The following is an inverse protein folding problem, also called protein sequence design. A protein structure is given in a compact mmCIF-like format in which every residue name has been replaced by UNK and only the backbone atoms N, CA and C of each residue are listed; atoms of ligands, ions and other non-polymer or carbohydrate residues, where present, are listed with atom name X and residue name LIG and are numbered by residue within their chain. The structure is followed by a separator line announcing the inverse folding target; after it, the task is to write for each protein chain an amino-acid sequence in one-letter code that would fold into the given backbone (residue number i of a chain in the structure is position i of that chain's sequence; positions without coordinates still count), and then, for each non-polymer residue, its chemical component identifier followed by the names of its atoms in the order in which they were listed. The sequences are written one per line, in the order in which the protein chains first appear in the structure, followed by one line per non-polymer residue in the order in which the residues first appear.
data_IF_136884739545
#
_entry.id   IF_136884739545
#
_cell.length_a   1.000
_cell.length_b   1.000
_cell.length_c   1.000
_cell.angle_alpha   90.00
_cell.angle_beta   90.00
_cell.angle_gamma   90.00
#
_symmetry.space_group_name_H-M   'P 1'
#
loop_
_entity.id
_entity.type
_entity.pdbx_description
1 polymer ?
#
# COMPACT_ATOMS: atom_id res chain seq x y z
N UNK A 1 -19.09 11.86 21.91
CA UNK A 1 -18.39 12.75 20.96
C UNK A 1 -17.71 12.67 19.56
N UNK A 2 -17.54 13.71 19.12
CA UNK A 2 -17.67 13.92 17.50
C UNK A 2 -16.22 14.30 17.20
N UNK A 3 -15.06 13.70 16.97
CA UNK A 3 -14.13 13.54 16.70
C UNK A 3 -13.91 14.93 15.90
N UNK A 4 -12.32 15.60 16.32
CA UNK A 4 -12.32 16.83 15.60
C UNK A 4 -11.13 16.86 14.28
N UNK A 5 -11.43 17.97 13.35
CA UNK A 5 -10.81 17.91 12.08
C UNK A 5 -9.32 17.67 12.87
N UNK A 6 -8.55 17.80 13.57
CA UNK A 6 -7.12 17.96 14.45
C UNK A 6 -6.96 16.51 14.55
N UNK A 7 -7.56 15.75 15.82
CA UNK A 7 -7.96 14.30 15.93
C UNK A 7 -7.52 13.32 14.59
N UNK A 8 -8.45 13.65 13.53
CA UNK A 8 -8.13 13.35 12.22
C UNK A 8 -6.71 13.33 11.60
N UNK A 9 -6.88 14.60 11.37
CA UNK A 9 -5.50 15.16 11.01
C UNK A 9 -4.05 14.51 11.31
N UNK A 10 -4.08 14.26 12.63
CA UNK A 10 -2.51 13.72 13.02
C UNK A 10 -2.56 12.17 12.85
N UNK A 11 -4.00 11.66 12.89
CA UNK A 11 -3.65 10.01 12.68
C UNK A 11 -3.28 9.89 11.60
N UNK A 12 -3.72 10.75 10.24
CA UNK A 12 -3.46 10.27 9.23
C UNK A 12 -1.92 10.95 8.48
N UNK A 13 -1.62 11.78 8.72
CA UNK A 13 -0.57 12.36 8.91
C UNK A 13 0.75 11.08 9.50
N UNK A 14 0.29 10.22 10.95
CA UNK A 14 1.13 9.27 11.11
C UNK A 14 1.29 8.14 10.05
N UNK A 15 -0.13 7.86 9.54
CA UNK A 15 -0.17 6.91 8.49
C UNK A 15 0.49 6.70 7.22
N UNK A 16 0.73 8.33 6.66
CA UNK A 16 1.04 8.66 5.64
C UNK A 16 2.81 8.31 6.20
N UNK A 17 3.20 8.99 6.78
CA UNK A 17 4.77 8.68 7.59
C UNK A 17 4.89 7.55 7.30
N UNK A 18 4.22 6.81 7.95
CA UNK A 18 4.69 5.27 8.17
C UNK A 18 4.50 4.30 6.77
N UNK A 19 3.40 4.72 6.09
CA UNK A 19 3.01 3.76 4.99
C UNK A 19 4.01 4.08 3.80
N UNK A 20 3.87 5.55 3.40
CA UNK A 20 4.06 6.53 2.48
C UNK A 20 5.89 6.81 2.61
N UNK A 21 6.38 6.59 3.51
CA UNK A 21 7.50 7.64 3.71
C UNK A 21 7.30 9.35 3.69
N UNK A 22 6.19 9.64 3.62
CA UNK A 22 5.72 11.31 3.47
C UNK A 22 6.34 11.98 4.55
N UNK A 23 7.13 12.74 4.76
CA UNK A 23 7.22 13.98 5.39
C UNK A 23 5.97 14.76 6.11
N UNK A 24 5.60 15.18 7.16
CA UNK A 24 5.04 16.92 7.22
C UNK A 24 4.54 17.29 6.19
N UNK A 25 4.95 17.85 5.75
CA UNK A 25 5.48 18.74 4.29
C UNK A 25 4.23 18.48 3.70
N UNK A 26 4.64 16.62 3.26
CA UNK A 26 3.92 16.36 1.64
C UNK A 26 2.33 15.99 2.05
N UNK A 27 2.00 15.68 3.54
CA UNK A 27 0.82 15.02 4.15
C UNK A 27 -0.28 16.94 3.88
N UNK A 28 0.58 17.95 4.24
CA UNK A 28 -0.50 19.32 4.85
C UNK A 28 -0.65 19.66 3.17
N UNK A 29 0.66 19.33 1.77
CA UNK A 29 0.62 19.46 1.06
C UNK A 29 -0.55 19.03 0.16
N UNK A 30 -0.84 17.55 0.01
CA UNK A 30 -1.38 16.83 -0.68
C UNK A 30 -3.31 17.13 -0.86
N UNK A 31 -4.22 16.90 -1.61
CA UNK A 31 -4.97 17.09 -1.44
C UNK A 31 -5.88 15.69 -0.52
N UNK A 32 -7.18 15.97 0.18
CA UNK A 32 -8.12 14.80 0.44
C UNK A 32 -7.89 13.53 -1.04
N UNK A 33 -8.27 13.83 -2.01
CA UNK A 33 -8.06 12.86 -2.88
C UNK A 33 -6.85 12.17 -3.59
N UNK A 34 -5.34 12.73 -3.27
CA UNK A 34 -4.74 12.20 -3.86
C UNK A 34 -3.90 11.39 -2.30
N UNK A 35 -4.87 11.57 -0.94
CA UNK A 35 -4.41 10.74 0.24
C UNK A 35 -5.08 9.53 0.07
N UNK A 36 -6.25 9.62 -0.65
CA UNK A 36 -7.15 8.46 -0.79
C UNK A 36 -6.73 7.54 -1.53
N UNK A 37 -6.33 8.16 -2.48
CA UNK A 37 -5.32 7.66 -3.60
C UNK A 37 -4.04 6.78 -3.44
N UNK A 38 -3.36 7.18 -2.70
CA UNK A 38 -1.92 6.85 -2.61
C UNK A 38 -2.73 5.75 -1.06
N UNK A 39 -3.16 5.62 0.11
CA UNK A 39 -3.95 4.27 0.34
C UNK A 39 -4.85 3.89 0.21
N UNK A 40 -5.07 3.94 -0.94
CA UNK A 40 -6.26 2.37 -1.69
C UNK A 40 -5.33 1.29 -1.31
N UNK A 41 -6.19 0.18 -0.99
CA UNK A 41 -5.79 -0.60 -1.79
C UNK A 41 -5.17 -1.28 -3.17
N UNK A 42 -4.47 -1.83 -3.15
CA UNK A 42 -4.30 -2.27 -4.98
C UNK A 42 -5.51 -3.53 -5.16
N UNK A 43 -5.84 -2.67 -6.31
CA UNK A 43 -7.32 -3.72 -7.27
C UNK A 43 -7.00 -5.22 -7.33
N UNK A 44 -7.65 -5.88 -6.07
CA UNK A 44 -7.06 -7.47 -6.38
C UNK A 44 -7.28 -8.35 -7.14
N UNK A 45 -8.22 -7.01 -8.27
CA UNK A 45 -8.73 -8.21 -9.95
C UNK A 45 -7.26 -7.78 -10.74
N UNK A 46 -6.60 -6.46 -10.24
CA UNK A 46 -5.55 -6.67 -10.92
C UNK A 46 -4.05 -7.64 -10.58
N UNK A 47 -4.39 -8.17 -9.32
CA UNK A 47 -2.96 -8.84 -8.87
C UNK A 47 -3.17 -10.22 -9.40
N UNK A 48 -2.35 -10.89 -9.91
CA UNK A 48 -2.20 -12.35 -10.97
C UNK A 48 -2.48 -13.03 -9.13
N UNK A 49 -3.13 -14.49 -9.06
CA UNK A 49 -3.01 -15.06 -7.98
C UNK A 49 -1.38 -15.27 -7.44
N UNK A 50 -1.16 -15.86 -6.36
CA UNK A 50 0.35 -16.22 -6.43
C UNK A 50 0.58 -17.35 -6.45
N UNK A 51 1.55 -17.98 -7.50
CA UNK A 51 1.61 -19.42 -8.24
C UNK A 51 1.66 -20.58 -7.20
N UNK A 52 1.29 -21.33 -7.68
CA UNK A 52 0.55 -22.48 -7.08
C UNK A 52 2.05 -23.17 -6.70
N UNK A 53 1.84 -23.95 -5.86
CA UNK A 53 3.14 -24.95 -5.19
C UNK A 53 3.58 -25.77 -6.41
N UNK A 54 3.05 -26.33 -7.51
CA UNK A 54 3.30 -27.19 -8.42
C UNK A 54 3.63 -26.27 -9.50
N UNK A 55 3.45 -25.16 -9.72
CA UNK A 55 4.12 -23.99 -10.28
C UNK A 55 5.32 -23.73 -10.43
N UNK A 56 5.36 -23.51 -8.83
CA UNK A 56 6.84 -23.23 -8.34
C UNK A 56 7.68 -24.42 -8.42
N UNK A 57 7.20 -25.48 -8.33
CA UNK A 57 8.12 -26.83 -8.57
C UNK A 57 8.87 -27.19 -10.08
N UNK A 58 7.88 -26.64 -10.94
CA UNK A 58 8.13 -26.76 -12.15
C UNK A 58 9.06 -25.85 -12.94
N UNK A 59 9.53 -24.46 -12.04
CA UNK A 59 10.55 -23.22 -12.05
C UNK A 59 11.47 -24.14 -11.92
N UNK A 60 11.85 -24.28 -10.16
CA UNK A 60 12.62 -24.95 -9.72
C UNK A 60 13.14 -26.11 -10.65
N UNK A 61 12.88 -26.90 -11.41
CA UNK A 61 13.00 -27.87 -12.04
C UNK A 61 13.47 -27.56 -13.39
N UNK A 62 13.11 -26.77 -13.65
CA UNK A 62 13.59 -25.78 -15.12
C UNK A 62 14.86 -25.15 -14.65
N UNK A 63 15.15 -24.64 -13.50
CA UNK A 63 16.38 -23.61 -13.70
C UNK A 63 17.55 -24.56 -13.17
N UNK A 64 17.05 -26.07 -12.26
CA UNK A 64 18.09 -26.69 -12.43
C UNK A 64 18.84 -27.75 -13.49
N UNK A 65 18.19 -27.34 -14.39
CA UNK A 65 18.55 -28.50 -15.70
C UNK A 65 19.38 -26.97 -16.71
N UNK A 66 19.21 -25.79 -16.70
CA UNK A 66 19.81 -24.81 -17.10
C UNK A 66 21.72 -24.95 -16.70
#
# INVERSE_FOLDING_TARGET
MTATFSDAAVRWCSLSARLLGWRPGEFWNATPAELAMALAAPDEAAVPPPPSREMIARMMERDAHE
#
